data_IF_183533077579
#
_entry.id   IF_183533077579
#
_cell.length_a   1.000
_cell.length_b   1.000
_cell.length_c   1.000
_cell.angle_alpha   90.00
_cell.angle_beta   90.00
_cell.angle_gamma   90.00
#
_symmetry.space_group_name_H-M   'P 1'
#
loop_
_entity.id
_entity.type
_entity.pdbx_description
1 polymer ?
#
# COMPACT_ATOMS: atom_id res chain seq x y z
N UNK A 1 10.67 17.03 24.96
CA UNK A 1 9.84 17.01 23.53
C UNK A 1 10.85 15.58 23.02
N UNK A 2 10.36 14.42 22.98
CA UNK A 2 11.19 13.60 22.71
C UNK A 2 10.98 13.09 21.30
N UNK A 3 11.80 13.36 20.32
CA UNK A 3 11.72 12.98 18.82
C UNK A 3 11.30 11.11 18.80
N UNK A 4 10.65 11.38 17.91
CA UNK A 4 10.25 9.96 17.94
C UNK A 4 11.09 9.10 17.42
N UNK A 5 11.38 7.91 17.54
CA UNK A 5 12.50 7.07 17.06
C UNK A 5 12.42 6.92 15.57
N UNK A 6 13.49 7.24 14.84
CA UNK A 6 13.75 6.77 13.06
C UNK A 6 13.71 6.16 13.10
N UNK A 7 12.89 5.60 11.97
CA UNK A 7 12.71 4.11 11.01
C UNK A 7 14.17 4.06 11.10
N UNK A 8 15.12 3.41 10.85
CA UNK A 8 16.20 2.81 10.46
C UNK A 8 15.83 3.15 8.96
N UNK A 9 16.93 3.80 8.07
CA UNK A 9 16.72 3.95 6.40
C UNK A 9 17.61 2.95 5.64
N UNK A 10 16.37 2.04 5.68
CA UNK A 10 16.09 0.50 4.92
C UNK A 10 15.54 1.01 3.32
N UNK A 11 15.07 2.35 3.13
CA UNK A 11 14.74 2.84 1.87
C UNK A 11 15.12 3.92 1.45
N UNK A 12 14.64 4.64 0.45
CA UNK A 12 15.17 6.17 -0.06
C UNK A 12 14.47 6.86 0.47
N UNK A 13 14.81 8.60 0.60
CA UNK A 13 13.63 9.54 0.35
C UNK A 13 12.40 9.03 -0.80
N UNK A 14 11.37 9.60 -0.60
CA UNK A 14 10.13 9.83 -0.84
C UNK A 14 10.14 10.18 -2.39
N UNK A 15 10.89 10.64 -2.48
CA UNK A 15 11.05 11.66 -3.58
C UNK A 15 11.94 10.77 -4.68
N UNK A 16 12.90 9.75 -3.98
CA UNK A 16 14.03 8.96 -4.86
C UNK A 16 13.38 7.88 -4.99
N UNK A 17 12.10 7.35 -4.75
CA UNK A 17 11.64 6.46 -5.24
C UNK A 17 10.58 5.80 -6.60
N UNK A 18 10.70 4.74 -6.81
CA UNK A 18 9.95 4.77 -7.98
C UNK A 18 9.08 4.75 -8.15
N UNK A 19 8.19 5.91 -8.60
CA UNK A 19 6.29 5.82 -8.33
C UNK A 19 5.91 6.29 -9.84
N UNK A 20 4.51 5.61 -10.07
CA UNK A 20 3.76 5.96 -11.17
C UNK A 20 2.23 5.96 -10.51
N UNK A 21 1.71 7.55 -10.75
CA UNK A 21 0.12 7.68 -9.75
C UNK A 21 -0.69 6.37 -10.14
N UNK A 22 -1.48 6.20 -10.06
CA UNK A 22 -2.33 5.07 -10.03
C UNK A 22 -2.08 3.49 -10.20
N UNK A 23 -0.66 3.22 -9.74
CA UNK A 23 0.19 1.80 -10.09
C UNK A 23 0.43 1.71 -8.59
N UNK A 24 -0.01 1.71 -7.65
CA UNK A 24 0.51 1.38 -6.22
C UNK A 24 0.44 -0.12 -6.19
N UNK A 25 0.39 -1.02 -6.34
CA UNK A 25 0.49 -2.38 -6.51
C UNK A 25 2.15 -2.20 -7.03
N UNK A 26 2.36 -1.55 -8.01
CA UNK A 26 3.65 -1.74 -8.85
C UNK A 26 4.89 -0.70 -7.90
N UNK A 27 4.21 0.44 -7.44
CA UNK A 27 5.01 0.93 -6.65
C UNK A 27 5.47 0.85 -5.15
N UNK A 28 4.85 -0.30 -4.92
CA UNK A 28 4.51 -0.97 -3.78
C UNK A 28 5.55 -2.35 -3.73
N UNK A 29 5.90 -2.95 -5.03
CA UNK A 29 6.64 -4.12 -5.70
C UNK A 29 8.02 -3.50 -6.05
N UNK A 30 8.09 -1.91 -6.00
CA UNK A 30 9.36 -1.64 -6.33
C UNK A 30 9.94 -1.33 -4.75
N UNK A 31 9.52 -0.79 -3.72
CA UNK A 31 9.88 -0.92 -2.69
C UNK A 31 10.41 -2.16 -1.77
N UNK A 32 9.79 -3.45 -1.89
CA UNK A 32 9.87 -4.34 -2.13
C UNK A 32 11.26 -5.10 -2.70
N UNK A 33 11.49 -4.72 -3.86
CA UNK A 33 12.47 -4.94 -4.93
C UNK A 33 13.65 -4.18 -4.42
N UNK A 34 13.81 -2.97 -3.97
CA UNK A 34 14.58 -2.32 -3.23
C UNK A 34 15.04 -2.74 -2.27
N UNK A 35 14.24 -3.63 -0.97
CA UNK A 35 14.73 -3.42 -0.04
C UNK A 35 15.16 -4.86 0.04
N UNK A 36 14.66 -5.64 -1.13
CA UNK A 36 15.34 -7.29 -1.43
C UNK A 36 16.79 -6.96 -2.01
N UNK A 37 16.79 -5.71 -2.86
CA UNK A 37 18.29 -5.64 -3.42
C UNK A 37 19.74 -5.08 -2.29
N UNK A 38 18.91 -4.21 -1.22
CA UNK A 38 19.60 -3.32 -0.52
C UNK A 38 19.70 -4.55 1.07
N UNK A 39 19.08 -4.90 1.43
CA UNK A 39 19.08 -5.24 2.62
C UNK A 39 18.09 -6.59 2.87
N UNK A 40 18.45 -7.76 2.78
CA UNK A 40 17.84 -8.93 1.83
C UNK A 40 17.41 -9.60 3.71
N UNK A 41 17.77 -9.08 4.33
CA UNK A 41 17.96 -9.83 5.63
C UNK A 41 16.50 -9.41 6.41
N UNK A 42 15.85 -8.04 5.91
CA UNK A 42 15.06 -7.43 6.43
C UNK A 42 13.46 -7.97 5.35
N UNK A 43 13.48 -8.77 4.54
CA UNK A 43 12.73 -8.70 3.81
C UNK A 43 11.32 -8.77 4.42
N UNK A 44 11.81 -9.90 5.00
CA UNK A 44 10.83 -10.71 6.56
C UNK A 44 9.82 -9.93 7.39
N UNK A 45 10.44 -9.28 7.23
CA UNK A 45 9.95 -7.94 8.17
C UNK A 45 8.93 -6.59 7.98
N UNK A 46 8.56 -7.11 6.10
CA UNK A 46 7.65 -5.89 5.37
C UNK A 46 7.02 -7.31 4.55
N UNK A 47 5.27 -5.78 4.43
CA UNK A 47 4.42 -6.70 4.28
C UNK A 47 3.78 -5.87 3.14
N UNK A 48 3.18 -6.53 1.69
CA UNK A 48 2.48 -5.41 0.94
C UNK A 48 1.01 -5.65 1.18
N UNK A 49 0.33 -4.62 1.58
CA UNK A 49 -1.08 -4.43 2.05
C UNK A 49 -2.15 -4.11 1.20
N UNK A 50 -3.14 -4.49 0.90
CA UNK A 50 -4.12 -4.07 -0.16
C UNK A 50 -5.44 -3.78 0.72
N UNK A 51 -5.40 -2.64 0.37
CA UNK A 51 -6.85 -2.20 1.07
C UNK A 51 -7.93 -2.14 -0.56
N UNK A 52 -9.06 -2.89 0.04
CA UNK A 52 -9.73 -2.73 -0.90
C UNK A 52 -11.66 -3.04 -0.05
N UNK A 53 -12.43 -2.70 -0.92
CA UNK A 53 -13.89 -3.72 -0.46
C UNK A 53 -14.41 -4.70 -1.68
N UNK A 54 -15.44 -4.85 -1.27
CA UNK A 54 -16.75 -5.53 -2.43
C UNK A 54 -17.00 -4.57 -3.34
N UNK A 55 -17.17 -3.59 -2.80
CA UNK A 55 -18.05 -2.03 -4.02
C UNK A 55 -16.60 -1.54 -4.82
N UNK A 56 -15.49 -1.70 -4.02
CA UNK A 56 -14.32 -0.85 -4.71
C UNK A 56 -14.83 0.49 -4.86
N UNK A 57 -14.79 0.73 -3.86
CA UNK A 57 -15.14 2.23 -3.01
C UNK A 57 -14.59 2.28 -1.51
N UNK A 58 -13.39 2.67 -1.16
CA UNK A 58 -12.61 2.95 0.05
C UNK A 58 -12.63 4.18 0.47
N UNK A 59 -12.61 4.84 1.53
CA UNK A 59 -11.73 6.14 1.75
C UNK A 59 -10.59 6.05 2.41
N UNK A 60 -9.60 6.61 1.89
CA UNK A 60 -8.64 7.22 2.76
C UNK A 60 -8.37 9.20 2.71
N UNK A 61 -7.85 9.12 3.70
CA UNK A 61 -7.83 11.06 4.13
C UNK A 61 -6.30 10.85 3.92
N UNK A 62 -5.45 12.20 3.80
CA UNK A 62 -4.26 12.38 3.73
C UNK A 62 -3.54 11.92 2.31
N UNK A 63 -4.12 12.36 1.30
CA UNK A 63 -3.79 11.75 0.36
C UNK A 63 -3.24 12.57 -0.75
N UNK A 64 -2.22 12.88 -1.43
CA UNK A 64 -1.99 13.83 -2.74
C UNK A 64 -2.79 14.56 -3.62
N UNK A 65 -3.33 13.52 -3.89
CA UNK A 65 -4.32 13.84 -4.84
C UNK A 65 -6.07 14.48 -4.48
N UNK A 66 -6.33 14.59 -2.93
CA UNK A 66 -7.16 14.82 -2.00
C UNK A 66 -7.35 16.25 -1.76
N UNK A 67 -8.33 16.90 -1.31
CA UNK A 67 -8.30 17.46 -0.82
C UNK A 67 -7.81 17.90 0.85
N UNK A 68 -7.20 18.38 1.78
CA UNK A 68 -6.78 18.22 2.78
C UNK A 68 -8.18 17.60 3.94
N UNK A 69 -9.25 17.75 3.78
CA UNK A 69 -9.80 17.61 4.92
C UNK A 69 -10.91 16.26 4.36
N UNK A 70 -10.82 16.02 3.08
CA UNK A 70 -11.72 15.18 2.18
C UNK A 70 -11.23 13.74 1.80
N UNK A 71 -11.58 12.53 2.20
CA UNK A 71 -11.30 11.27 1.36
C UNK A 71 -10.71 11.59 0.11
N UNK A 72 -10.18 10.71 -0.45
CA UNK A 72 -10.03 10.10 -1.58
C UNK A 72 -10.97 8.81 -1.91
N UNK A 73 -11.42 8.57 -2.69
CA UNK A 73 -12.63 7.05 -3.02
C UNK A 73 -11.53 6.54 -3.86
N UNK A 74 -11.01 5.47 -3.70
CA UNK A 74 -10.02 4.15 -4.35
C UNK A 74 -10.71 3.36 -4.53
N UNK A 75 -10.85 2.46 -5.86
CA UNK A 75 -11.33 1.90 -6.07
C UNK A 75 -10.28 0.13 -5.17
N UNK A 76 -9.14 0.35 -5.65
CA UNK A 76 -7.93 0.02 -4.00
C UNK A 76 -7.03 0.82 -3.82
N UNK A 77 -6.49 0.19 -3.24
CA UNK A 77 -4.88 0.97 -2.45
C UNK A 77 -3.99 -0.18 -2.43
N UNK A 78 -2.89 0.26 -2.66
CA UNK A 78 -1.31 -0.46 -2.14
C UNK A 78 -0.64 0.71 -1.18
N UNK A 79 -0.23 -0.18 0.11
CA UNK A 79 0.75 0.49 1.06
C UNK A 79 1.73 -0.54 1.31
N UNK A 80 2.82 -0.19 2.08
CA UNK A 80 3.66 -1.41 2.41
C UNK A 80 3.75 -1.12 4.13
N UNK A 81 4.02 -2.41 5.08
CA UNK A 81 4.30 -1.86 6.33
C UNK A 81 5.51 -2.61 6.30
N UNK A 82 5.72 -2.22 7.08
CA UNK A 82 7.38 -2.50 8.11
C UNK A 82 6.78 -2.88 9.61
N UNK A 83 7.14 -3.92 10.21
CA UNK A 83 6.94 -4.59 11.16
C UNK A 83 8.24 -5.05 11.88
N UNK A 84 8.96 -3.64 12.67
CA UNK A 84 10.74 -4.20 13.23
C UNK A 84 10.66 -5.51 14.23
N UNK A 85 9.57 -5.96 14.79
CA UNK A 85 9.67 -6.95 15.63
C UNK A 85 9.47 -6.39 17.38
N UNK A 86 9.76 -5.21 17.56
CA UNK A 86 9.86 -4.44 18.73
C UNK A 86 9.19 -3.62 19.02
N UNK A 87 7.40 -4.15 18.75
CA UNK A 87 6.71 -3.13 18.49
C UNK A 87 6.31 -2.11 17.93
N UNK A 88 7.91 -1.48 17.31
CA UNK A 88 7.44 -0.50 16.40
C UNK A 88 6.94 -0.44 14.95
N UNK A 89 6.21 0.07 14.15
CA UNK A 89 5.26 -0.38 13.08
C UNK A 89 5.54 0.89 11.65
N UNK A 90 6.08 0.75 10.73
CA UNK A 90 5.64 1.70 9.90
C UNK A 90 4.92 1.52 8.51
N UNK A 91 4.68 2.83 8.19
CA UNK A 91 3.76 2.49 6.50
C UNK A 91 4.65 3.52 5.94
N UNK A 92 5.12 2.70 4.60
CA UNK A 92 5.12 3.66 3.12
C UNK A 92 3.95 3.55 2.08
N UNK A 93 3.55 4.14 2.54
CA UNK A 93 2.61 5.13 1.31
C UNK A 93 3.22 6.32 0.78
N UNK A 94 3.22 5.73 -0.93
CA UNK A 94 4.42 6.97 -1.84
C UNK A 94 3.05 7.96 -2.31
N UNK A 95 1.54 7.90 -1.96
CA UNK A 95 0.23 8.68 -2.78
C UNK A 95 0.01 9.23 -0.86
N UNK A 96 0.61 9.68 -0.08
CA UNK A 96 0.15 10.13 1.27
C UNK A 96 0.84 11.37 1.33
N UNK A 97 0.28 12.35 2.44
CA UNK A 97 0.55 13.91 2.72
C UNK A 97 1.27 13.79 4.13
N UNK A 98 0.93 12.70 4.37
CA UNK A 98 2.01 12.06 5.95
C UNK A 98 3.35 12.09 5.60
N UNK A 99 4.13 11.83 6.80
CA UNK A 99 5.86 11.43 6.61
C UNK A 99 5.55 10.27 5.93
N UNK A 100 6.87 9.94 5.37
CA UNK A 100 7.37 8.70 5.06
C UNK A 100 8.81 8.42 5.31
N UNK A 101 9.10 7.44 5.85
CA UNK A 101 7.66 6.53 6.44
C UNK A 101 6.70 7.32 7.52
N UNK A 102 5.46 6.76 7.39
CA UNK A 102 4.87 7.07 8.64
C UNK A 102 4.55 6.04 10.02
N UNK A 103 4.81 6.38 11.23
CA UNK A 103 4.51 5.71 12.06
C UNK A 103 2.92 4.95 12.15
N UNK A 104 2.66 3.14 12.10
CA UNK A 104 1.52 2.94 12.00
C UNK A 104 0.49 3.67 12.36
N UNK A 105 0.57 3.86 13.78
CA UNK A 105 -0.49 4.38 14.95
C UNK A 105 -0.80 5.96 13.97
N UNK A 106 -0.51 6.29 13.88
CA UNK A 106 -0.64 7.88 13.04
C UNK A 106 -1.21 7.58 11.88
N UNK A 107 -0.50 6.83 10.96
CA UNK A 107 -1.15 6.44 9.81
C UNK A 107 -3.01 5.80 10.22
N UNK A 108 -3.11 4.85 10.67
CA UNK A 108 -4.32 4.05 11.03
C UNK A 108 -5.05 5.36 11.84
N UNK A 109 -4.84 6.25 12.44
CA UNK A 109 -5.53 7.48 12.80
C UNK A 109 -5.77 8.49 11.96
N UNK A 110 -4.81 8.98 11.04
CA UNK A 110 -5.09 10.06 10.59
C UNK A 110 -5.62 9.83 9.06
N UNK A 111 -5.30 8.86 8.14
CA UNK A 111 -5.02 8.61 6.95
C UNK A 111 -6.55 7.28 6.60
N UNK A 112 -6.48 6.33 7.35
CA UNK A 112 -7.69 5.71 7.48
C UNK A 112 -8.84 5.51 8.63
N UNK A 113 -8.83 6.20 9.82
CA UNK A 113 -9.58 6.22 10.03
C UNK A 113 -10.30 5.42 11.10
N UNK A 114 -11.20 5.29 11.91
CA UNK A 114 -12.16 4.43 12.07
C UNK A 114 -13.44 4.08 11.32
N UNK A 115 -13.54 3.15 11.56
CA UNK A 115 -15.04 2.37 10.47
C UNK A 115 -16.45 2.42 10.98
N UNK A 116 -16.16 2.51 12.21
CA UNK A 116 -17.56 3.11 12.72
C UNK A 116 -18.01 4.22 12.48
N UNK A 117 -17.52 5.26 12.28
CA UNK A 117 -17.52 6.86 11.43
C UNK A 117 -18.18 6.51 10.05
N UNK A 118 -18.19 5.31 9.26
CA UNK A 118 -17.56 4.74 7.92
C UNK A 118 -19.26 3.89 7.46
N UNK A 119 -19.81 4.69 6.50
CA UNK A 119 -21.46 4.08 6.00
C UNK A 119 -20.91 2.26 5.60
N UNK A 120 -21.61 1.29 5.93
CA UNK A 120 -20.90 0.41 6.06
C UNK A 120 -20.29 -0.45 4.49
N UNK A 121 -20.76 0.61 3.03
CA UNK A 121 -20.79 0.24 1.78
C UNK A 121 -19.04 0.76 1.58
N UNK A 122 -18.06 1.46 2.17
CA UNK A 122 -17.36 2.44 2.47
C UNK A 122 -16.60 1.40 3.29
N UNK A 123 -16.87 0.76 3.85
CA UNK A 123 -15.78 -0.07 5.20
C UNK A 123 -14.79 -0.94 4.30
N UNK A 124 -13.47 -0.31 5.07
CA UNK A 124 -12.09 -1.19 4.43
C UNK A 124 -12.23 -2.55 4.72
N UNK A 125 -11.43 -3.50 4.06
CA UNK A 125 -11.02 -4.83 3.90
C UNK A 125 -9.45 -4.90 3.60
N UNK A 126 -8.90 -5.87 4.38
CA UNK A 126 -7.07 -5.56 4.42
C UNK A 126 -6.65 -6.81 3.75
N UNK A 127 -6.17 -6.84 2.82
CA UNK A 127 -5.62 -8.31 2.42
C UNK A 127 -3.33 -8.18 2.87
N UNK A 128 -3.12 -9.07 3.78
CA UNK A 128 -1.52 -8.81 3.95
C UNK A 128 -0.60 -9.55 3.04
N UNK A 129 0.09 -9.52 2.41
CA UNK A 129 1.11 -10.50 1.62
C UNK A 129 2.59 -10.21 1.94
N UNK A 130 3.55 -10.98 2.64
CA UNK A 130 4.79 -10.82 2.90
C UNK A 130 5.55 -10.47 1.87
N UNK A 131 6.21 -9.64 1.77
CA UNK A 131 7.30 -9.09 0.36
C UNK A 131 7.87 -9.98 -0.10
N UNK A 132 8.47 -11.19 0.34
CA UNK A 132 8.79 -12.20 -0.26
C UNK A 132 7.89 -12.86 -1.11
N UNK A 133 6.62 -12.95 -0.83
CA UNK A 133 5.50 -13.66 -1.48
C UNK A 133 4.84 -12.94 -2.28
N UNK A 134 5.26 -11.36 -2.28
CA UNK A 134 4.59 -10.57 -3.37
C UNK A 134 5.36 -10.44 -4.44
N UNK A 135 6.86 -10.38 -4.37
CA UNK A 135 7.86 -10.22 -4.98
C UNK A 135 8.18 -11.68 -6.25
N UNK A 136 7.46 -12.52 -5.44
CA UNK A 136 7.54 -13.90 -5.94
C UNK A 136 6.24 -14.40 -7.27
N UNK A 137 5.11 -13.61 -6.58
CA UNK A 137 3.94 -13.84 -7.26
C UNK A 137 2.77 -13.28 -8.00
N UNK A 138 3.65 -11.69 -7.70
CA UNK A 138 2.82 -10.65 -8.21
C UNK A 138 3.24 -10.56 -9.81
N UNK A 139 2.23 -10.87 -10.43
CA UNK A 139 2.15 -9.69 -12.18
C UNK A 139 0.97 -9.21 -12.32
N UNK A 140 1.11 -8.16 -13.16
CA UNK A 140 0.49 -7.42 -13.55
C UNK A 140 0.50 -7.13 -15.04
N UNK A 141 -0.34 -7.13 -16.12
CA UNK A 141 0.08 -7.01 -17.77
C UNK A 141 -0.41 -5.64 -18.08
N UNK A 142 -1.28 -4.93 -16.83
CA UNK A 142 -1.70 -3.11 -16.77
C UNK A 142 -2.84 -3.24 -17.56
N UNK A 143 -3.70 -4.63 -18.19
CA UNK A 143 -4.81 -4.32 -18.83
C UNK A 143 -5.90 -3.43 -18.13
N UNK A 144 -6.39 -3.93 -16.61
CA UNK A 144 -7.17 -3.75 -15.68
C UNK A 144 -7.13 -1.53 -16.11
N UNK A 145 -5.56 -1.09 -16.02
CA UNK A 145 -5.74 0.21 -16.67
C UNK A 145 -5.89 1.15 -17.58
N UNK A 146 -6.57 0.76 -19.01
CA UNK A 146 -6.98 0.52 -20.18
C UNK A 146 -8.75 0.57 -19.84
N UNK A 147 -8.99 1.77 -21.16
CA UNK A 147 -10.28 1.80 -21.26
C UNK A 147 -11.02 1.10 -22.13
N UNK A 148 -11.92 0.87 -22.48
CA UNK A 148 -13.05 0.32 -23.45
C UNK A 148 -12.34 0.46 -24.92
N UNK A 149 -11.30 1.50 -24.83
CA UNK A 149 -10.64 1.69 -26.49
C UNK A 149 -9.24 1.27 -26.79
N UNK A 150 -9.30 0.81 -25.10
CA UNK A 150 -7.80 0.09 -25.23
C UNK A 150 -6.71 1.04 -24.94
N UNK A 151 -7.15 2.61 -24.36
CA UNK A 151 -6.23 3.56 -23.94
C UNK A 151 -6.26 3.52 -22.76
N UNK A 152 -4.72 4.33 -22.33
CA UNK A 152 -4.16 4.25 -21.29
C UNK A 152 -5.10 5.16 -20.06
N UNK A 153 -5.95 4.90 -18.92
CA UNK A 153 -6.69 5.86 -18.22
C UNK A 153 -5.67 6.60 -17.54
N UNK A 154 -4.61 6.34 -17.35
CA UNK A 154 -3.35 7.00 -16.75
C UNK A 154 -1.84 6.46 -17.30
N UNK A 155 -0.95 7.03 -17.67
CA UNK A 155 0.32 7.38 -17.85
C UNK A 155 0.98 5.52 -17.39
N UNK A 156 0.90 4.36 -17.91
CA UNK A 156 1.99 3.36 -17.49
C UNK A 156 3.30 3.70 -16.72
N UNK A 157 3.67 3.28 -15.88
CA UNK A 157 5.28 3.11 -15.67
C UNK A 157 6.83 2.53 -17.10
N UNK A 158 7.19 3.51 -17.20
CA UNK A 158 8.04 3.25 -17.98
C UNK A 158 8.57 1.86 -18.24
N UNK A 159 8.44 0.88 -17.40
CA UNK A 159 9.48 -0.33 -17.24
C UNK A 159 8.66 -1.16 -18.11
N UNK A 160 8.89 -2.30 -18.41
CA UNK A 160 8.34 -3.08 -19.02
C UNK A 160 7.21 -3.89 -17.43
N UNK A 161 5.95 -4.37 -17.90
CA UNK A 161 5.23 -4.77 -17.14
C UNK A 161 5.64 -6.43 -16.00
N UNK A 162 5.62 -6.27 -14.77
CA UNK A 162 5.89 -7.20 -13.80
C UNK A 162 5.16 -8.64 -14.18
N UNK A 163 6.53 -9.51 -14.44
CA UNK A 163 5.81 -10.98 -14.63
C UNK A 163 6.77 -11.94 -13.73
N UNK A 164 5.91 -12.77 -13.03
CA UNK A 164 6.43 -13.52 -12.40
C UNK A 164 6.00 -15.26 -12.65
N UNK A 165 6.44 -16.70 -12.81
CA UNK A 165 7.04 -17.75 -13.53
C UNK A 165 5.63 -18.11 -12.70
N UNK A 166 5.19 -17.60 -11.25
CA UNK A 166 3.67 -18.33 -10.44
C UNK A 166 2.52 -17.70 -11.27
N UNK A 167 1.62 -18.38 -11.58
CA UNK A 167 0.16 -17.53 -11.54
C UNK A 167 -0.21 -16.12 -10.66
N UNK A 168 -0.95 -15.41 -11.84
CA UNK A 168 -1.09 -14.00 -11.12
C UNK A 168 -2.03 -14.24 -9.63
N UNK A 169 -2.01 -14.37 -8.46
CA UNK A 169 -3.03 -14.66 -7.34
C UNK A 169 -3.00 -13.69 -6.83
N UNK A 170 -3.32 -12.23 -7.15
CA UNK A 170 -3.54 -11.62 -6.73
C UNK A 170 -5.05 -11.02 -6.77
N UNK A 171 -5.57 -11.20 -7.58
CA UNK A 171 -7.19 -10.94 -8.10
C UNK A 171 -7.82 -12.44 -7.93
N UNK A 172 -7.31 -13.67 -7.60
CA UNK A 172 -8.33 -15.31 -7.72
C UNK A 172 -7.96 -15.63 -5.97
N UNK A 173 -8.31 -15.59 -5.41
CA UNK A 173 -8.90 -16.21 -4.09
C UNK A 173 -7.64 -16.10 -2.95
N UNK A 174 -7.94 -15.89 -1.49
CA UNK A 174 -7.85 -15.81 -0.45
C UNK A 174 -7.44 -14.96 0.68
N UNK A 175 -8.73 -15.25 1.54
CA UNK A 175 -8.71 -14.36 3.06
C UNK A 175 -8.07 -12.93 2.91
N UNK A 176 -9.42 -11.48 2.69
CA UNK A 176 -9.89 -10.66 2.95
C UNK A 176 -9.95 -10.61 4.55
N UNK A 177 -9.37 -9.85 5.62
CA UNK A 177 -9.32 -9.67 6.71
C UNK A 177 -10.32 -8.68 6.78
N UNK A 178 -10.88 -8.15 7.87
CA UNK A 178 -11.91 -7.07 8.28
C UNK A 178 -10.79 -6.47 8.74
N UNK A 179 -10.69 -4.75 8.58
CA UNK A 179 -10.08 -3.93 9.52
C UNK A 179 -10.09 -4.17 10.76
N UNK A 180 -8.72 -4.20 11.86
CA UNK A 180 -9.13 -4.44 12.84
C UNK A 180 -9.63 -3.42 13.44
N UNK A 181 -10.92 -3.69 14.29
CA UNK A 181 -11.66 -2.83 15.18
C UNK A 181 -10.25 -2.01 16.26
N UNK A 182 -10.21 -1.18 16.54
CA UNK A 182 -9.23 -0.34 17.41
C UNK A 182 -9.06 -1.49 18.19
N UNK A 183 -8.18 -2.32 18.82
CA UNK A 183 -8.10 -2.99 19.83
C UNK A 183 -7.72 -2.31 21.58
N UNK A 184 -9.11 -1.45 21.39
CA UNK A 184 -8.74 -0.37 23.18
C UNK A 184 -8.49 -1.82 24.40
N UNK A 185 -7.02 -1.37 24.30
CA UNK A 185 -6.38 -1.78 25.82
C UNK A 185 -7.05 -1.05 26.76
#
# INVERSE_FOLDING_TARGET
MQVPASAPPVLPGRDDCCYTSCYCEENVWKLCESIRDRTPHHLEEFYAIFLSNENRMIPIWKQQCGKSEDPVIWDYHVILLHDCGDGQRFIYDLDTVLPFPCPCDTYIKEALRSDHNIHKDFRRKLRLIPADEYLRTFASDRSHMKDANNDWRKPPPSYPCIKTPGECLLFRTKLWMKFPQVINS
#
